data_IF_057645025876
#
_entry.id   IF_057645025876
#
_cell.length_a   1.000
_cell.length_b   1.000
_cell.length_c   1.000
_cell.angle_alpha   90.00
_cell.angle_beta   90.00
_cell.angle_gamma   90.00
#
_symmetry.space_group_name_H-M   'P 1'
#
loop_
_entity.id
_entity.type
_entity.pdbx_description
1 polymer ?
#
# COMPACT_ATOMS: atom_id res chain seq x y z
N UNK A 1 -11.20 2.20 21.10
CA UNK A 1 -10.40 1.49 20.45
C UNK A 1 -11.12 0.05 20.28
N UNK A 2 -11.42 -0.25 19.84
CA UNK A 2 -12.52 -1.16 19.71
C UNK A 2 -12.85 -2.62 18.72
N UNK A 3 -11.86 -2.24 18.00
CA UNK A 3 -11.79 -3.32 16.57
C UNK A 3 -10.06 -3.28 15.95
N UNK A 4 -9.75 -4.36 15.93
CA UNK A 4 -8.45 -4.89 15.28
C UNK A 4 -8.78 -4.66 14.08
N UNK A 5 -7.49 -4.31 12.88
CA UNK A 5 -7.20 -4.73 11.84
C UNK A 5 -8.02 -5.77 10.72
N UNK A 6 -8.46 -6.60 10.96
CA UNK A 6 -9.15 -7.69 10.26
C UNK A 6 -10.69 -7.66 10.97
N UNK A 7 -10.98 -7.38 11.79
CA UNK A 7 -12.22 -6.46 12.17
C UNK A 7 -12.95 -5.69 11.84
N UNK A 8 -11.84 -4.20 11.39
CA UNK A 8 -12.13 -3.35 10.83
C UNK A 8 -12.24 -3.70 8.81
N UNK A 9 -11.25 -4.46 8.54
CA UNK A 9 -11.50 -5.03 6.88
C UNK A 9 -12.68 -6.08 6.85
N UNK A 10 -13.10 -6.82 7.92
CA UNK A 10 -14.12 -7.37 7.42
C UNK A 10 -15.83 -6.77 7.37
N UNK A 11 -15.78 -5.25 8.60
CA UNK A 11 -16.60 -4.74 8.42
C UNK A 11 -16.46 -3.70 7.43
N UNK A 12 -15.70 -3.30 6.60
CA UNK A 12 -15.36 -2.65 5.25
C UNK A 12 -15.99 -3.68 3.97
N UNK A 13 -15.89 -4.93 3.86
CA UNK A 13 -16.00 -5.55 3.04
C UNK A 13 -18.05 -6.01 2.77
N UNK A 14 -18.55 -6.06 4.42
CA UNK A 14 -19.52 -5.87 4.66
C UNK A 14 -20.42 -4.42 3.84
N UNK A 15 -19.32 -3.19 3.69
CA UNK A 15 -19.73 -2.34 3.43
C UNK A 15 -19.78 -1.72 2.12
N UNK A 16 -19.40 -3.02 1.25
CA UNK A 16 -19.33 -2.78 -0.14
C UNK A 16 -17.89 -2.36 -0.34
N UNK A 17 -17.17 -1.76 0.28
CA UNK A 17 -15.94 -1.33 -0.39
C UNK A 17 -15.28 -2.07 -1.22
N UNK A 18 -14.38 -1.65 -2.43
CA UNK A 18 -14.00 -2.40 -3.08
C UNK A 18 -12.44 -3.48 -2.54
N UNK A 19 -12.19 -5.11 -2.39
CA UNK A 19 -11.65 -6.00 -2.08
C UNK A 19 -10.02 -5.18 -2.16
N UNK A 20 -9.55 -4.61 -3.04
CA UNK A 20 -8.36 -4.18 -3.52
C UNK A 20 -8.14 -2.77 -2.17
N UNK A 21 -8.93 -2.15 -1.61
CA UNK A 21 -9.19 -1.22 -1.06
C UNK A 21 -8.52 -2.00 0.46
N UNK A 22 -9.13 -2.78 0.69
CA UNK A 22 -9.54 -3.53 2.56
C UNK A 22 -8.34 -4.52 2.46
N UNK A 23 -8.30 -5.21 1.54
CA UNK A 23 -6.93 -5.84 1.33
C UNK A 23 -5.27 -5.72 0.79
N UNK A 24 -5.06 -4.03 0.76
CA UNK A 24 -4.15 -3.06 0.62
C UNK A 24 -3.33 -2.75 1.78
N UNK A 25 -1.75 -3.26 1.07
CA UNK A 25 -0.81 -3.23 2.21
C UNK A 25 -0.95 -2.10 3.17
N UNK A 26 -0.65 -1.95 4.29
CA UNK A 26 -0.37 -0.70 5.10
C UNK A 26 0.59 0.04 4.64
N UNK A 27 0.06 1.24 4.65
CA UNK A 27 1.26 2.64 4.12
C UNK A 27 1.42 3.50 5.35
N UNK A 28 2.91 3.81 5.01
CA UNK A 28 3.07 4.73 6.49
C UNK A 28 3.01 5.51 6.63
N UNK A 29 2.43 6.83 7.64
CA UNK A 29 1.86 7.95 7.19
C UNK A 29 2.84 9.20 7.00
N UNK A 30 3.87 9.01 7.29
CA UNK A 30 5.22 9.61 6.48
C UNK A 30 5.46 9.62 5.04
N UNK A 31 4.53 8.60 4.87
CA UNK A 31 4.53 7.99 2.81
C UNK A 31 6.07 7.53 2.59
N UNK A 32 6.26 7.93 1.42
CA UNK A 32 7.56 7.43 0.50
C UNK A 32 8.96 8.64 1.07
N UNK A 33 8.65 9.26 2.41
CA UNK A 33 9.88 9.92 2.77
C UNK A 33 10.71 9.16 3.70
N UNK A 34 10.22 8.00 4.06
CA UNK A 34 10.38 7.50 5.17
C UNK A 34 11.68 5.99 3.84
N UNK A 35 11.29 6.28 3.14
CA UNK A 35 11.71 5.46 1.71
C UNK A 35 12.45 5.74 1.05
N UNK A 36 13.40 6.89 0.90
CA UNK A 36 14.07 7.54 0.00
C UNK A 36 15.49 8.00 1.45
N UNK A 37 16.40 7.30 1.01
CA UNK A 37 17.86 7.42 1.46
C UNK A 37 18.25 8.78 0.74
N UNK A 38 18.67 9.64 2.32
CA UNK A 38 18.73 10.92 2.34
C UNK A 38 18.27 12.17 1.96
N UNK A 39 18.14 13.27 1.30
CA UNK A 39 17.24 14.02 0.71
C UNK A 39 16.48 13.44 -0.01
N UNK A 40 15.37 14.41 0.21
CA UNK A 40 13.84 14.08 0.26
C UNK A 40 13.72 14.92 -1.44
N UNK A 41 13.82 14.61 -2.41
CA UNK A 41 14.13 15.61 -3.88
C UNK A 41 12.75 15.14 -4.47
N UNK A 42 12.01 15.98 -5.42
CA UNK A 42 10.83 15.43 -6.21
C UNK A 42 11.47 14.83 -7.20
N UNK A 43 12.53 14.17 -7.60
CA UNK A 43 13.64 13.84 -8.66
C UNK A 43 13.41 12.47 -8.21
N UNK A 44 14.17 12.01 -6.89
CA UNK A 44 13.69 10.87 -6.20
C UNK A 44 12.54 10.28 -5.94
N UNK A 45 11.97 11.21 -5.55
CA UNK A 45 10.23 10.70 -5.51
C UNK A 45 9.82 10.02 -6.78
N UNK A 46 9.82 10.67 -7.71
CA UNK A 46 9.34 10.36 -9.15
C UNK A 46 9.97 8.87 -8.84
N UNK A 47 10.90 9.14 -9.01
CA UNK A 47 12.15 7.90 -9.53
C UNK A 47 11.25 7.08 -8.71
N UNK A 48 11.23 6.71 -7.24
CA UNK A 48 10.46 5.66 -5.99
C UNK A 48 9.22 5.43 -6.37
N UNK A 49 8.48 6.96 -7.26
CA UNK A 49 7.07 6.01 -7.16
C UNK A 49 6.57 5.61 -8.65
N UNK A 50 7.47 5.72 -9.75
CA UNK A 50 7.71 4.77 -11.15
C UNK A 50 8.44 3.28 -10.38
N UNK A 51 9.21 2.93 -9.62
CA UNK A 51 9.73 1.91 -9.03
C UNK A 51 8.61 1.07 -8.63
N UNK A 52 7.77 1.58 -7.14
CA UNK A 52 6.86 1.43 -7.06
C UNK A 52 5.47 0.50 -7.34
N UNK A 53 5.32 1.51 -8.42
CA UNK A 53 4.03 1.09 -9.28
C UNK A 53 4.38 0.21 -10.13
N UNK A 54 5.82 0.10 -10.32
CA UNK A 54 5.70 -1.43 -11.48
C UNK A 54 6.35 -2.54 -10.00
N UNK A 55 7.01 -2.60 -9.23
CA UNK A 55 6.91 -3.35 -7.87
C UNK A 55 5.94 -4.18 -8.35
N UNK A 56 4.34 -3.42 -7.42
CA UNK A 56 3.38 -4.22 -7.11
C UNK A 56 2.29 -4.45 -8.33
N UNK A 57 2.86 -3.71 -9.66
CA UNK A 57 2.06 -4.52 -10.57
C UNK A 57 2.67 -6.07 -11.15
N UNK A 58 4.34 -6.09 -10.80
CA UNK A 58 4.51 -7.34 -11.13
C UNK A 58 4.15 -8.73 -9.82
N UNK A 59 4.04 -8.04 -8.77
CA UNK A 59 3.64 -8.97 -7.69
C UNK A 59 2.08 -9.17 -7.96
N UNK A 60 1.70 -8.37 -8.18
CA UNK A 60 0.07 -8.62 -8.56
C UNK A 60 -0.18 -10.20 -9.65
N UNK A 61 0.33 -9.69 -10.78
CA UNK A 61 1.06 -10.46 -11.79
C UNK A 61 0.92 -11.88 -11.80
N UNK A 62 2.40 -11.78 -10.35
CA UNK A 62 2.40 -12.58 -10.19
C UNK A 62 1.40 -13.96 -8.99
N UNK A 63 0.72 -13.22 -8.34
CA UNK A 63 -0.46 -13.86 -7.49
C UNK A 63 0.47 -13.45 -6.21
N UNK A 64 1.14 -13.34 -6.09
CA UNK A 64 2.24 -12.51 -4.80
C UNK A 64 1.75 -11.31 -3.48
N UNK A 65 0.73 -10.90 -4.58
CA UNK A 65 0.59 -9.61 -3.49
C UNK A 65 -0.39 -9.65 -2.20
N UNK A 66 -1.22 -10.95 -1.99
CA UNK A 66 -2.23 -11.15 -1.25
C UNK A 66 -1.50 -13.34 -0.32
N UNK A 67 -0.60 -13.04 -0.59
CA UNK A 67 0.50 -14.33 -0.24
C UNK A 67 0.56 -14.10 1.20
#
# INVERSE_FOLDING_TARGET
>A
RELFKDEVRAVGRELGLPTQFVGRHPFPGPGLAIRVIGDITRERLDTLREADAIYLEEIRAADLYDS
#
